data_IF_695550166715
#
_entry.id   IF_695550166715
#
_cell.length_a   1.000
_cell.length_b   1.000
_cell.length_c   1.000
_cell.angle_alpha   90.00
_cell.angle_beta   90.00
_cell.angle_gamma   90.00
#
_symmetry.space_group_name_H-M   'P 1'
#
loop_
_entity.id
_entity.type
_entity.pdbx_description
1 polymer ?
#
# COMPACT_ATOMS: atom_id res chain seq x y z
N UNK A 1 12.50 -20.90 3.35
CA UNK A 1 11.19 -20.19 3.88
C UNK A 1 10.74 -18.69 3.24
N UNK A 2 9.60 -18.87 2.83
CA UNK A 2 9.22 -17.48 2.15
C UNK A 2 8.36 -16.44 3.73
N UNK A 3 9.64 -15.77 3.84
CA UNK A 3 9.61 -14.86 4.34
C UNK A 3 9.06 -13.83 3.87
N UNK A 4 7.48 -13.72 3.24
CA UNK A 4 6.71 -12.32 2.83
C UNK A 4 6.64 -11.84 3.90
N UNK A 5 7.23 -10.44 4.15
CA UNK A 5 7.07 -8.99 5.48
C UNK A 5 5.97 -9.03 4.64
N UNK A 6 4.28 -9.47 5.04
CA UNK A 6 3.09 -8.41 4.65
C UNK A 6 3.15 -7.86 6.10
N UNK A 7 3.68 -6.28 4.69
CA UNK A 7 3.44 -5.25 6.11
C UNK A 7 2.26 -4.43 4.94
N UNK A 8 1.58 -4.04 5.75
CA UNK A 8 0.27 -2.41 5.20
C UNK A 8 1.05 -1.63 4.72
N UNK A 9 0.44 -1.29 3.66
CA UNK A 9 1.24 0.24 2.99
C UNK A 9 1.24 1.05 4.35
N UNK A 10 0.45 1.66 5.50
CA UNK A 10 0.56 2.06 6.43
C UNK A 10 1.82 1.87 7.70
N UNK A 11 2.00 0.31 7.59
CA UNK A 11 2.76 0.10 8.54
C UNK A 11 3.96 -0.11 8.15
N UNK A 12 3.96 -0.07 6.54
CA UNK A 12 5.73 0.58 5.91
C UNK A 12 5.58 1.76 6.04
N UNK A 13 5.03 2.32 5.77
CA UNK A 13 5.37 4.20 5.70
C UNK A 13 6.03 4.31 7.95
N UNK A 14 5.26 3.80 8.60
CA UNK A 14 5.92 3.84 9.49
C UNK A 14 6.99 3.13 10.09
N UNK A 15 7.41 2.21 9.50
CA UNK A 15 8.95 1.76 9.35
C UNK A 15 9.71 2.49 8.34
N UNK A 16 9.50 3.91 7.92
CA UNK A 16 10.35 4.39 7.69
C UNK A 16 10.62 4.52 6.22
N UNK A 17 9.58 3.64 5.37
CA UNK A 17 9.72 3.19 3.89
C UNK A 17 8.99 4.43 3.28
N UNK A 18 10.61 5.23 2.15
CA UNK A 18 9.96 6.71 1.29
C UNK A 18 9.50 5.92 -0.14
N UNK A 19 9.53 5.08 -0.29
CA UNK A 19 8.83 3.99 -1.66
C UNK A 19 7.95 3.11 -1.26
N UNK A 20 6.55 2.96 -1.89
CA UNK A 20 6.13 1.87 -1.73
C UNK A 20 5.88 0.45 -3.10
N UNK A 21 5.97 -0.33 -3.42
CA UNK A 21 5.44 -0.83 -4.60
C UNK A 21 4.56 -1.82 -4.83
N UNK A 22 3.27 -1.70 -4.85
CA UNK A 22 2.32 -1.87 -5.17
C UNK A 22 1.92 -2.57 -6.95
N UNK A 23 1.75 -3.49 -6.47
CA UNK A 23 1.37 -4.89 -8.14
C UNK A 23 -0.30 -5.18 -7.92
N UNK A 24 -0.04 -6.76 -7.61
CA UNK A 24 -2.07 -7.30 -8.10
C UNK A 24 -2.67 -6.21 -7.74
N UNK A 25 -2.59 -5.68 -6.01
CA UNK A 25 -3.58 -5.05 -5.78
C UNK A 25 -3.88 -4.02 -6.54
N UNK A 26 -3.40 -3.05 -6.98
CA UNK A 26 -3.69 -2.34 -8.41
C UNK A 26 -4.17 -2.72 -9.61
N UNK A 27 -3.16 -3.78 -10.06
CA UNK A 27 -3.18 -4.24 -11.45
C UNK A 27 -4.00 -5.02 -11.93
N UNK A 28 -4.62 -5.71 -10.71
CA UNK A 28 -5.65 -6.76 -10.96
C UNK A 28 -7.33 -6.41 -10.14
N UNK A 29 -7.29 -4.76 -10.17
CA UNK A 29 -8.39 -4.22 -9.87
C UNK A 29 -9.18 -3.84 -10.85
N UNK A 30 -10.84 -3.99 -10.54
CA UNK A 30 -11.74 -3.66 -11.74
C UNK A 30 -11.55 -2.28 -12.33
N UNK A 31 -11.25 -1.43 -11.24
CA UNK A 31 -10.82 0.21 -11.08
C UNK A 31 -9.59 0.45 -10.35
N UNK A 32 -8.42 0.02 -11.56
CA UNK A 32 -7.19 0.53 -10.87
C UNK A 32 -7.08 1.92 -10.69
N UNK A 33 -7.72 3.22 -10.77
CA UNK A 33 -7.78 4.58 -10.37
C UNK A 33 -8.26 4.34 -9.27
N UNK A 34 -9.61 3.70 -8.53
CA UNK A 34 -10.52 3.71 -7.51
C UNK A 34 -9.21 2.78 -6.45
N UNK A 35 -8.61 1.72 -6.90
CA UNK A 35 -8.16 1.38 -6.36
C UNK A 35 -6.72 1.75 -5.46
N UNK A 36 -5.92 2.66 -6.66
CA UNK A 36 -4.90 3.74 -5.76
C UNK A 36 -5.64 5.20 -5.47
N UNK A 37 -6.96 5.28 -5.33
CA UNK A 37 -7.40 6.45 -4.37
C UNK A 37 -7.35 6.04 -3.10
N UNK A 38 -7.82 4.98 -3.03
CA UNK A 38 -7.93 3.92 -1.45
C UNK A 38 -7.18 3.50 -0.91
N UNK A 39 -5.45 3.37 -1.64
CA UNK A 39 -4.48 3.21 -1.17
C UNK A 39 -3.84 3.96 -0.53
N UNK A 40 -3.86 5.39 -1.36
CA UNK A 40 -3.60 6.83 -1.20
C UNK A 40 -4.46 7.37 0.28
N UNK A 41 -5.63 7.25 0.03
CA UNK A 41 -6.34 7.99 1.43
C UNK A 41 -5.67 6.96 2.80
N UNK A 42 -5.43 5.35 2.43
CA UNK A 42 -5.55 4.78 3.68
C UNK A 42 -3.57 4.96 4.27
N UNK A 43 -3.01 5.79 3.24
CA UNK A 43 -1.55 6.07 4.07
C UNK A 43 -1.72 7.62 4.26
N UNK A 44 -2.57 8.26 3.90
CA UNK A 44 -3.22 9.79 4.77
C UNK A 44 -3.48 9.47 5.99
N UNK A 45 -4.27 9.20 6.06
CA UNK A 45 -4.98 8.76 7.43
C UNK A 45 -4.48 8.19 8.54
N UNK A 46 -3.03 7.72 7.92
CA UNK A 46 -1.84 7.26 8.93
C UNK A 46 -0.88 7.76 9.20
N UNK A 47 -0.99 9.24 9.06
CA UNK A 47 -0.36 10.47 9.20
C UNK A 47 -0.37 10.96 10.14
N UNK A 48 0.07 10.58 11.14
CA UNK A 48 -0.10 11.95 12.79
C UNK A 48 1.36 12.35 13.10
#
# INVERSE_FOLDING_TARGET
GDQKRVLTPAAALEAGASHLVVGRPVTRADDPAAACRELLAAMAAAKV
#
